data_IF_195282620159
#
_entry.id   IF_195282620159
#
_cell.length_a   1.000
_cell.length_b   1.000
_cell.length_c   1.000
_cell.angle_alpha   90.00
_cell.angle_beta   90.00
_cell.angle_gamma   90.00
#
_symmetry.space_group_name_H-M   'P 1'
#
loop_
_entity.id
_entity.type
_entity.pdbx_description
1 polymer ?
#
# COMPACT_ATOMS: atom_id res chain seq x y z
N UNK A 1 -10.43 2.69 35.77
CA UNK A 1 -11.15 2.22 34.25
C UNK A 1 -10.20 1.89 33.38
N UNK A 2 -10.66 0.56 33.53
CA UNK A 2 -9.57 -0.57 32.67
C UNK A 2 -10.42 -1.39 31.13
N UNK A 3 -12.03 -1.62 31.56
CA UNK A 3 -11.97 -2.08 30.22
C UNK A 3 -12.44 -1.79 29.36
N UNK A 4 -12.94 -0.50 29.22
CA UNK A 4 -13.04 0.64 27.83
C UNK A 4 -12.06 0.90 27.29
N UNK A 5 -10.67 1.25 27.83
CA UNK A 5 -9.34 1.07 27.67
C UNK A 5 -8.65 -0.03 26.26
N UNK A 6 -9.05 -1.11 26.93
CA UNK A 6 -8.97 -2.12 26.36
C UNK A 6 -9.98 -2.45 25.31
N UNK A 7 -10.72 -2.85 25.19
CA UNK A 7 -11.81 -2.70 23.86
C UNK A 7 -10.84 -1.71 22.57
N UNK A 8 -10.72 -0.34 23.41
CA UNK A 8 -10.73 0.32 22.08
C UNK A 8 -9.14 0.16 21.51
N UNK A 9 -8.28 -0.52 22.03
CA UNK A 9 -6.68 -1.32 21.95
C UNK A 9 -7.55 -2.53 20.96
N UNK A 10 -8.10 -2.66 21.07
CA UNK A 10 -8.41 -4.56 20.61
C UNK A 10 -9.03 -4.11 19.32
N UNK A 11 -10.13 -3.13 19.11
CA UNK A 11 -10.37 -2.34 17.96
C UNK A 11 -9.32 -1.73 16.80
N UNK A 12 -8.88 -0.90 17.55
CA UNK A 12 -7.63 -0.47 16.67
C UNK A 12 -6.68 -1.76 16.60
N UNK A 13 -6.25 -2.65 17.22
CA UNK A 13 -5.56 -3.68 16.56
C UNK A 13 -6.25 -4.54 15.33
N UNK A 14 -7.48 -4.64 15.30
CA UNK A 14 -8.12 -5.03 14.50
C UNK A 14 -7.95 -4.54 12.90
N UNK A 15 -7.90 -3.23 12.95
CA UNK A 15 -8.01 -2.04 12.04
C UNK A 15 -6.40 -2.28 11.44
N UNK A 16 -5.34 -2.10 12.51
CA UNK A 16 -4.11 -2.92 11.90
C UNK A 16 -3.85 -3.85 10.99
N UNK A 17 -4.25 -4.72 11.48
CA UNK A 17 -4.35 -6.40 11.32
C UNK A 17 -5.28 -6.00 9.64
N UNK A 18 -6.13 -5.35 9.92
CA UNK A 18 -7.03 -5.46 8.26
C UNK A 18 -6.03 -4.65 7.23
N UNK A 19 -5.22 -3.79 7.97
CA UNK A 19 -4.66 -2.95 6.69
C UNK A 19 -3.12 -3.92 6.69
N UNK A 20 -2.77 -4.40 7.17
CA UNK A 20 -1.21 -5.09 7.16
C UNK A 20 -2.03 -6.33 6.04
N UNK A 21 -2.92 -7.36 6.35
CA UNK A 21 -3.46 -7.73 4.85
C UNK A 21 -3.51 -7.34 3.72
N UNK A 22 -4.05 -6.06 3.46
CA UNK A 22 -4.31 -5.44 2.07
C UNK A 22 -3.05 -5.10 1.55
N UNK A 23 -2.23 -5.11 2.45
CA UNK A 23 -0.77 -4.25 2.20
C UNK A 23 -0.09 -5.70 1.90
N UNK A 24 0.25 -6.69 2.27
CA UNK A 24 0.90 -7.70 2.15
C UNK A 24 -0.07 -8.42 0.92
N UNK A 25 -1.00 -8.42 0.64
CA UNK A 25 -1.98 -8.80 -1.08
C UNK A 25 -1.41 -7.97 -1.63
N UNK A 26 -0.89 -6.83 -1.76
CA UNK A 26 -0.54 -5.51 -2.70
C UNK A 26 0.65 -6.03 -3.05
N UNK A 27 2.11 -6.73 -2.24
CA UNK A 27 3.10 -7.43 -2.48
C UNK A 27 3.28 -8.49 -3.87
N UNK A 28 3.88 -7.72 -4.97
CA UNK A 28 4.29 -9.01 -6.30
C UNK A 28 5.54 -9.44 -5.68
N UNK A 29 5.55 -11.19 -5.27
CA UNK A 29 6.60 -11.88 -5.08
C UNK A 29 7.78 -11.60 -6.02
N UNK A 30 7.67 -11.34 -7.45
CA UNK A 30 8.62 -11.40 -7.96
C UNK A 30 9.80 -9.80 -7.92
N UNK A 31 9.08 -9.00 -7.15
CA UNK A 31 10.01 -7.85 -6.19
C UNK A 31 10.24 -8.02 -4.42
N UNK A 32 10.43 -8.97 -4.45
CA UNK A 32 10.87 -9.66 -2.57
C UNK A 32 9.97 -8.45 -2.05
N UNK A 33 8.70 -8.50 -2.04
CA UNK A 33 8.60 -7.36 -1.35
C UNK A 33 8.70 -6.09 -1.13
N UNK A 34 9.08 -5.58 -2.38
CA UNK A 34 9.84 -4.32 -2.15
C UNK A 34 8.10 -3.78 -3.28
N UNK A 35 8.73 -2.61 -3.06
CA UNK A 35 7.61 -1.60 -4.17
C UNK A 35 6.47 -1.36 -3.82
N UNK A 36 6.13 -2.48 -2.45
CA UNK A 36 4.44 -2.27 -1.69
C UNK A 36 3.46 -1.12 -1.89
N UNK A 37 2.37 -1.10 -2.30
CA UNK A 37 1.45 0.16 -2.38
C UNK A 37 0.26 -0.92 -2.22
N UNK A 38 -0.46 0.46 -1.12
CA UNK A 38 -2.11 0.76 -1.61
C UNK A 38 -2.63 1.79 -1.08
N UNK A 39 -3.78 1.64 -1.97
CA UNK A 39 -4.18 3.29 -2.42
C UNK A 39 -5.80 2.20 -1.79
N UNK A 40 -6.38 3.50 -0.87
CA UNK A 40 -7.40 3.36 -0.08
C UNK A 40 -8.44 4.53 -0.60
N UNK A 41 -9.56 4.05 -1.55
CA UNK A 41 -10.66 5.14 -1.97
C UNK A 41 -11.29 6.23 -0.96
N UNK A 42 -12.15 6.88 -1.36
CA UNK A 42 -12.70 8.14 -0.35
C UNK A 42 -13.39 7.29 -0.01
N UNK A 43 -14.18 6.19 -0.71
CA UNK A 43 -15.41 5.37 0.05
C UNK A 43 -14.80 4.96 1.19
N UNK A 44 -13.67 3.86 0.90
CA UNK A 44 -12.70 2.98 2.19
C UNK A 44 -12.22 3.92 3.04
N UNK A 45 -12.06 5.57 2.90
CA UNK A 45 -11.80 6.22 3.63
C UNK A 45 -12.96 6.73 4.91
N UNK A 46 -14.15 6.91 4.20
CA UNK A 46 -15.16 7.24 4.97
C UNK A 46 -15.71 6.13 6.12
N UNK A 47 -15.37 4.60 5.72
CA UNK A 47 -15.94 3.82 6.56
C UNK A 47 -14.78 3.32 7.18
N UNK A 48 -13.83 4.01 7.56
CA UNK A 48 -12.52 4.06 8.17
C UNK A 48 -12.16 4.68 9.54
N UNK A 49 -13.25 5.47 9.43
CA UNK A 49 -12.91 6.45 10.51
C UNK A 49 -12.06 7.89 10.49
N UNK A 50 -11.38 8.46 11.09
CA UNK A 50 -10.75 9.78 10.82
C UNK A 50 -9.38 9.27 10.18
N UNK A 51 -8.97 10.49 9.43
CA UNK A 51 -7.98 10.18 8.33
C UNK A 51 -6.35 9.90 9.16
N UNK A 52 -6.28 10.41 10.62
CA UNK A 52 -5.13 10.67 11.27
C UNK A 52 -4.97 8.83 11.52
N UNK A 53 -5.96 8.80 12.24
CA UNK A 53 -5.96 7.12 12.27
C UNK A 53 -5.58 5.74 11.93
N UNK A 54 -6.04 6.38 10.68
CA UNK A 54 -6.46 5.43 9.23
C UNK A 54 -4.75 5.54 8.72
N UNK A 55 -4.43 6.62 8.75
CA UNK A 55 -2.47 6.34 8.57
C UNK A 55 -1.92 6.24 9.53
N UNK A 56 -2.06 6.43 10.63
CA UNK A 56 -1.74 6.14 11.86
C UNK A 56 -1.52 4.26 12.04
N UNK A 57 -3.16 3.74 11.53
CA UNK A 57 -2.72 2.08 11.56
C UNK A 57 -2.17 1.48 9.93
N UNK A 58 -2.18 2.27 8.52
CA UNK A 58 -1.18 1.73 7.96
C UNK A 58 0.43 1.84 7.89
N UNK A 59 0.79 3.14 8.87
CA UNK A 59 2.15 2.91 9.17
C UNK A 59 2.82 2.27 10.50
N UNK A 60 1.39 1.32 11.28
CA UNK A 60 2.01 0.63 12.03
C UNK A 60 2.06 -0.97 11.38
N UNK A 61 1.21 -0.75 10.54
CA UNK A 61 0.92 -2.17 9.64
C UNK A 61 2.23 -2.60 8.52
N UNK A 62 2.55 -1.49 8.03
CA UNK A 62 3.82 -1.36 7.25
C UNK A 62 5.04 -1.51 8.42
N UNK A 63 5.03 -1.25 9.65
CA UNK A 63 6.16 -1.55 9.99
C UNK A 63 6.39 -2.80 10.18
N UNK A 64 5.23 -3.40 10.47
CA UNK A 64 5.18 -5.15 10.68
C UNK A 64 6.14 -5.40 9.42
N UNK A 65 5.77 -5.27 8.30
CA UNK A 65 5.76 -5.50 7.23
C UNK A 65 7.49 -5.31 7.07
N UNK A 66 7.82 -4.62 7.67
CA UNK A 66 9.44 -3.83 7.39
C UNK A 66 9.89 -3.18 6.31
N UNK A 67 7.84 -2.60 6.04
CA UNK A 67 8.46 -1.13 4.80
C UNK A 67 8.98 0.13 5.88
N UNK A 68 9.18 1.07 4.77
CA UNK A 68 9.50 2.47 5.12
C UNK A 68 7.77 3.21 4.93
N UNK A 69 7.57 2.97 5.49
CA UNK A 69 5.94 3.98 5.24
C UNK A 69 5.95 5.01 5.12
N UNK A 70 5.11 5.66 3.41
CA UNK A 70 4.74 7.04 3.58
C UNK A 70 3.41 6.71 3.05
N UNK A 71 2.51 8.14 3.22
CA UNK A 71 1.45 8.49 3.10
C UNK A 71 1.15 9.43 2.21
N UNK A 72 0.17 9.41 1.38
CA UNK A 72 0.11 10.86 0.57
C UNK A 72 -1.50 11.00 0.59
N UNK A 73 -2.44 11.77 0.71
CA UNK A 73 -3.54 11.93 -0.15
C UNK A 73 -3.54 13.04 -1.06
N UNK A 74 -4.34 12.23 -2.16
CA UNK A 74 -4.38 13.31 -3.46
C UNK A 74 -6.04 12.59 -4.03
N UNK A 75 -6.45 13.57 -4.66
CA UNK A 75 -7.81 13.65 -4.94
C UNK A 75 -8.78 12.76 -4.47
N UNK A 76 -8.69 12.75 -2.86
CA UNK A 76 -9.32 12.08 -2.21
C UNK A 76 -9.36 10.68 -1.72
N UNK A 77 -7.82 10.30 -2.83
CA UNK A 77 -7.62 8.77 -2.41
C UNK A 77 -5.75 8.57 -1.26
N UNK A 78 -6.67 7.88 -0.39
CA UNK A 78 -4.97 7.81 0.66
C UNK A 78 -4.31 6.83 0.01
N UNK A 79 -2.50 6.80 -0.71
CA UNK A 79 -1.69 6.40 -0.91
C UNK A 79 -0.64 5.86 0.09
N UNK A 80 -1.10 4.80 0.35
CA UNK A 80 0.18 4.19 1.53
C UNK A 80 1.60 3.40 0.59
N UNK A 81 2.74 4.07 0.90
CA UNK A 81 3.72 2.84 -0.08
C UNK A 81 4.91 2.66 0.85
N UNK A 82 5.99 1.72 0.07
CA UNK A 82 7.04 1.38 1.01
C UNK A 82 8.23 2.21 0.00
N UNK A 83 8.50 2.95 0.88
CA UNK A 83 9.31 4.16 0.60
C UNK A 83 11.39 3.52 0.38
N UNK A 84 11.63 2.10 0.81
CA UNK A 84 12.72 1.91 0.45
C UNK A 84 13.21 1.49 -0.32
N UNK A 85 14.61 2.03 -0.38
CA UNK A 85 15.34 1.95 -1.84
C UNK A 85 15.38 -0.18 -1.93
N UNK A 86 15.03 -0.24 -3.28
CA UNK A 86 15.36 -1.56 -3.57
C UNK A 86 16.56 -2.30 -3.88
N UNK A 87 17.35 -3.06 -3.98
CA UNK A 87 18.46 -3.68 -4.17
C UNK A 87 18.14 -3.32 -6.17
N UNK A 88 19.43 -2.95 -6.75
CA UNK A 88 19.90 -3.06 -7.90
C UNK A 88 19.35 -3.83 -8.61
N UNK A 89 19.03 -5.02 -8.34
CA UNK A 89 18.30 -6.07 -9.30
C UNK A 89 16.88 -6.01 -9.37
N UNK A 90 16.84 -5.90 -8.18
CA UNK A 90 15.12 -5.71 -8.26
C UNK A 90 14.44 -4.17 -8.75
N UNK A 91 15.47 -2.78 -8.83
CA UNK A 91 15.29 -2.00 -9.76
C UNK A 91 15.59 -2.60 -11.12
N UNK A 92 16.38 -3.08 -11.76
CA UNK A 92 16.21 -3.78 -12.62
C UNK A 92 14.81 -4.49 -13.63
N UNK A 93 14.78 -5.36 -12.84
CA UNK A 93 13.61 -6.13 -13.09
C UNK A 93 12.14 -5.23 -13.28
N UNK A 94 12.13 -4.49 -12.23
CA UNK A 94 10.85 -3.62 -12.41
C UNK A 94 10.90 -2.49 -13.82
N UNK A 95 12.01 -2.23 -14.21
CA UNK A 95 12.77 -1.16 -15.09
C UNK A 95 12.05 -2.18 -16.21
N UNK A 96 12.44 -3.51 -16.13
CA UNK A 96 12.58 -4.37 -17.40
C UNK A 96 10.90 -4.68 -17.77
N UNK A 97 10.26 -5.13 -16.49
CA UNK A 97 8.70 -5.30 -16.66
C UNK A 97 7.99 -4.12 -17.27
N UNK A 98 8.12 -2.87 -16.55
CA UNK A 98 8.13 -1.63 -16.97
C UNK A 98 7.63 -1.14 -18.43
N UNK A 99 8.86 -1.43 -19.14
CA UNK A 99 9.19 -1.16 -20.17
C UNK A 99 8.82 -2.08 -21.61
N UNK A 100 8.29 -3.35 -21.17
CA UNK A 100 7.53 -4.32 -21.99
C UNK A 100 6.30 -3.82 -21.64
N UNK A 101 5.49 -3.61 -20.39
CA UNK A 101 4.48 -3.23 -20.38
C UNK A 101 3.73 -1.62 -21.79
N UNK A 102 4.75 -1.29 -21.32
CA UNK A 102 4.50 0.17 -22.12
C UNK A 102 4.49 -0.29 -23.72
N UNK A 103 5.95 -1.08 -24.37
CA UNK A 103 5.91 -1.88 -26.21
C UNK A 103 5.01 -2.13 -25.54
N UNK A 104 4.16 -2.96 -25.14
CA UNK A 104 2.40 -3.73 -25.28
C UNK A 104 1.64 -2.78 -25.55
N UNK A 105 1.37 -1.50 -24.96
CA UNK A 105 0.49 -0.73 -24.45
C UNK A 105 0.55 0.17 -26.59
N UNK A 106 1.74 0.53 -26.57
CA UNK A 106 2.12 1.14 -28.22
C UNK A 106 2.03 0.00 -29.12
N UNK A 107 2.05 -1.04 -29.01
CA UNK A 107 1.53 -2.04 -30.26
C UNK A 107 0.45 -2.04 -30.29
N UNK A 108 -0.89 -2.43 -29.35
CA UNK A 108 -2.28 -2.02 -28.43
C UNK A 108 -2.95 -0.86 -29.26
N UNK A 109 -1.93 0.13 -29.23
CA UNK A 109 -2.52 1.44 -30.02
C UNK A 109 -2.44 1.50 -31.26
N UNK A 110 -1.40 1.19 -31.76
CA UNK A 110 -1.17 1.25 -33.46
C UNK A 110 -2.22 0.49 -34.38
N UNK A 111 -2.51 -0.92 -33.57
CA UNK A 111 -3.10 -1.87 -34.38
C UNK A 111 -5.28 -1.38 -33.94
N UNK A 112 -5.24 -0.41 -33.45
CA UNK A 112 -6.42 0.07 -33.44
C UNK A 112 -7.14 1.24 -34.37
N UNK A 113 -6.09 1.40 -34.92
CA UNK A 113 -6.51 2.82 -36.32
C UNK A 113 -6.33 1.96 -37.73
#
# INVERSE_FOLDING_TARGET
MPAKDELARRRYEKVVDQRESLMRAALKPQYEGYYGQLILSGNDLAEMGELKDVRQAAREAGRHLGWKTTTHLTSGRLFVRDDREPPQEIRRLASDVAAEAMDRARRAAHQGD
#
